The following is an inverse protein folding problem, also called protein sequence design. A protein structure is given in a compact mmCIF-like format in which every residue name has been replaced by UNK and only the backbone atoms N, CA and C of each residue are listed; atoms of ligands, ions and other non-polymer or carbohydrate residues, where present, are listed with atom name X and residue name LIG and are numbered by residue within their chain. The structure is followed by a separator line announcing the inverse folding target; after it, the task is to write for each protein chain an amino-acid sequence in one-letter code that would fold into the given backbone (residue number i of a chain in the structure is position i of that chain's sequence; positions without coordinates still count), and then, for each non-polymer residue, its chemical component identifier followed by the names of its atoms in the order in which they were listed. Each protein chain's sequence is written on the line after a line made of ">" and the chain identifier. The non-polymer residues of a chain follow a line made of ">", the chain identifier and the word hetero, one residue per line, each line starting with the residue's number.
data_IF_409838272815
#
_entry.id   IF_409838272815
#
_cell.length_a   1.000
_cell.length_b   1.000
_cell.length_c   1.000
_cell.angle_alpha   90.00
_cell.angle_beta   90.00
_cell.angle_gamma   90.00
#
_symmetry.space_group_name_H-M   'P 1'
#
loop_
_entity.id
_entity.type
_entity.pdbx_description
1 polymer ?
#
# COMPACT_ATOMS: atom_id res chain seq x y z
N UNK A 1 -4.13 22.10 29.64
CA UNK A 1 -2.82 21.72 29.49
C UNK A 1 -3.56 20.78 28.00
N UNK A 2 -3.38 21.63 26.99
CA UNK A 2 -3.75 20.96 25.67
C UNK A 2 -3.14 19.64 25.28
N UNK A 3 -4.20 18.29 24.57
CA UNK A 3 -3.61 17.51 24.14
C UNK A 3 -3.38 17.82 22.82
N UNK A 4 -1.89 17.38 22.88
CA UNK A 4 -1.58 17.72 21.20
C UNK A 4 -2.32 16.12 20.56
N UNK A 5 -2.96 16.01 19.87
CA UNK A 5 -3.51 15.10 19.06
C UNK A 5 -2.45 14.81 18.39
N UNK A 6 -1.38 14.05 18.60
CA UNK A 6 -0.30 13.83 17.54
C UNK A 6 -0.97 13.12 16.32
N UNK A 7 -1.16 14.27 15.08
CA UNK A 7 -1.65 14.14 13.84
C UNK A 7 -0.57 12.88 13.25
N UNK A 8 -1.26 11.70 13.47
CA UNK A 8 -0.34 10.51 12.85
C UNK A 8 -0.14 10.85 11.32
N UNK A 9 0.58 11.50 11.04
CA UNK A 9 0.69 11.95 9.49
C UNK A 9 1.61 10.89 8.39
N UNK A 10 1.32 9.10 9.18
CA UNK A 10 1.20 8.08 8.26
C UNK A 10 -0.22 8.66 7.18
N UNK A 11 0.51 9.25 6.29
CA UNK A 11 -0.45 10.00 5.24
C UNK A 11 -1.40 8.67 4.95
N UNK A 12 -3.32 9.21 5.62
CA UNK A 12 -4.04 8.07 5.06
C UNK A 12 -4.27 7.80 3.67
N UNK A 13 -3.61 7.29 3.19
CA UNK A 13 -3.12 6.99 1.78
C UNK A 13 -4.33 5.82 1.56
N UNK A 14 -5.08 6.21 0.37
CA UNK A 14 -6.70 5.07 -0.15
C UNK A 14 -5.92 4.65 -1.28
N UNK A 15 -5.90 3.46 -1.52
CA UNK A 15 -5.82 2.56 -3.08
C UNK A 15 -7.03 2.39 -3.75
N UNK A 16 -7.13 2.26 -5.41
CA UNK A 16 -7.98 1.85 -5.75
C UNK A 16 -7.19 1.35 -6.96
N UNK A 17 -7.13 -0.42 -7.16
CA UNK A 17 -6.72 -0.95 -8.09
C UNK A 17 -8.11 -1.32 -9.26
N UNK A 18 -7.62 -1.24 -10.72
CA UNK A 18 -8.99 -1.44 -11.63
C UNK A 18 -8.24 -2.62 -12.22
N UNK A 19 -8.78 -3.57 -12.42
CA UNK A 19 -8.51 -5.12 -13.23
C UNK A 19 -9.44 -4.70 -14.52
N UNK A 20 -8.73 -5.14 -15.74
CA UNK A 20 -9.01 -5.69 -16.42
C UNK A 20 -10.41 -7.18 -16.43
N UNK A 21 -11.38 -7.19 -15.45
CA UNK A 21 -12.00 -8.54 -15.62
C UNK A 21 -12.50 -9.71 -16.68
N UNK A 22 -12.56 -9.00 -17.92
CA UNK A 22 -13.21 -9.74 -18.93
C UNK A 22 -12.10 -10.37 -20.06
N UNK A 23 -10.87 -10.34 -19.63
CA UNK A 23 -10.14 -11.05 -20.86
C UNK A 23 -10.07 -11.94 -20.27
N UNK A 24 -9.56 -13.09 -21.23
CA UNK A 24 -9.54 -14.68 -21.08
C UNK A 24 -7.91 -15.37 -20.67
N UNK A 25 -8.05 -16.45 -19.66
CA UNK A 25 -7.14 -16.51 -18.93
C UNK A 25 -5.45 -16.53 -19.24
N UNK A 26 -5.17 -15.31 -20.48
CA UNK A 26 -4.30 -15.15 -20.62
C UNK A 26 -2.82 -13.82 -19.72
N UNK A 27 -4.18 -13.09 -18.95
CA UNK A 27 -3.75 -12.16 -18.17
C UNK A 27 -3.63 -12.53 -16.69
N UNK A 28 -3.66 -13.69 -16.71
CA UNK A 28 -3.73 -14.32 -15.34
C UNK A 28 -2.56 -14.02 -14.26
N UNK A 29 -1.47 -13.64 -14.30
CA UNK A 29 -0.07 -13.72 -14.10
C UNK A 29 0.21 -12.04 -13.46
N UNK A 30 -0.04 -11.90 -14.30
CA UNK A 30 0.11 -9.98 -13.86
C UNK A 30 -1.37 -9.69 -13.41
N UNK A 31 -2.25 -9.74 -13.59
CA UNK A 31 -3.17 -9.69 -12.32
C UNK A 31 -3.80 -10.00 -10.95
N UNK A 32 -3.16 -11.49 -10.74
CA UNK A 32 -3.07 -11.99 -9.63
C UNK A 32 -1.97 -11.76 -8.95
N UNK A 33 -0.55 -11.23 -9.03
CA UNK A 33 -0.19 -10.39 -8.41
C UNK A 33 0.00 -9.34 -8.13
N UNK A 34 -0.79 -8.40 -8.75
CA UNK A 34 -1.50 -7.06 -8.47
C UNK A 34 -2.13 -7.13 -7.69
N UNK A 35 -3.01 -8.46 -7.27
CA UNK A 35 -4.15 -8.61 -6.08
C UNK A 35 -3.30 -8.66 -4.97
N UNK A 36 -2.11 -9.81 -5.01
CA UNK A 36 -1.37 -9.96 -3.78
C UNK A 36 -0.73 -8.69 -3.12
N UNK A 37 -0.40 -8.06 -4.20
CA UNK A 37 0.32 -7.08 -3.77
C UNK A 37 -0.48 -5.66 -3.04
N UNK A 38 -1.66 -5.86 -3.52
CA UNK A 38 -2.82 -4.53 -2.60
C UNK A 38 -3.33 -5.76 -1.34
N UNK A 39 -3.19 -6.87 -1.34
CA UNK A 39 -3.89 -7.87 -0.49
C UNK A 39 -2.50 -7.59 0.80
N UNK A 40 -0.91 -7.26 0.26
CA UNK A 40 0.40 -7.49 1.14
C UNK A 40 0.03 -5.92 1.92
N UNK A 41 0.02 -5.07 0.75
CA UNK A 41 -0.51 -3.61 1.39
C UNK A 41 -0.97 -3.22 2.58
N UNK A 42 -2.48 -3.93 2.40
CA UNK A 42 -3.86 -3.45 3.80
C UNK A 42 -3.20 -4.58 4.51
N UNK A 43 -2.38 -5.88 4.70
CA UNK A 43 -2.33 -6.72 5.80
C UNK A 43 -0.83 -6.25 6.56
N UNK A 44 -0.44 -5.18 5.87
CA UNK A 44 0.88 -4.66 6.71
C UNK A 44 0.66 -3.32 7.04
N UNK A 45 -0.64 -2.88 6.82
CA UNK A 45 -1.32 -1.52 7.31
C UNK A 45 -0.42 -0.67 6.56
N UNK A 46 0.27 -0.50 5.51
CA UNK A 46 0.90 0.62 4.38
C UNK A 46 -0.01 1.77 4.31
N UNK A 47 -1.48 1.26 3.83
CA UNK A 47 -2.42 2.35 3.35
C UNK A 47 -3.82 1.52 4.32
N UNK A 48 -4.32 2.75 4.33
CA UNK A 48 -5.74 2.84 4.86
C UNK A 48 -6.92 1.59 4.44
N UNK A 49 -6.95 1.96 3.25
CA UNK A 49 -7.83 1.30 2.72
C UNK A 49 -7.60 0.93 1.59
N UNK A 50 -8.13 -0.20 0.64
CA UNK A 50 -7.36 -0.78 -0.77
C UNK A 50 -9.59 -1.24 -0.84
N UNK A 51 -9.26 -0.54 -2.18
CA UNK A 51 -10.49 -1.24 -3.35
C UNK A 51 -9.91 -1.65 -4.37
N UNK A 52 -10.57 -2.68 -4.38
CA UNK A 52 -10.48 -3.00 -6.46
C UNK A 52 -11.68 -3.16 -7.00
N UNK A 53 -11.67 -2.84 -8.08
CA UNK A 53 -12.59 -2.72 -9.16
C UNK A 53 -12.39 -3.47 -10.68
N UNK A 54 -14.04 -3.76 -11.27
CA UNK A 54 -13.41 -4.30 -12.77
C UNK A 54 -13.79 -3.20 -13.70
N UNK A 55 -12.97 -3.51 -14.86
CA UNK A 55 -13.53 -2.70 -16.07
C UNK A 55 -13.02 -3.75 -17.38
N UNK A 56 -14.23 -3.28 -18.22
CA UNK A 56 -13.81 -4.16 -20.20
C UNK A 56 -12.71 -3.64 -20.14
N UNK A 57 -12.40 -4.51 -21.47
CA UNK A 57 -11.52 -4.37 -22.37
C UNK A 57 -11.22 -2.96 -23.04
N UNK A 58 -12.46 -2.65 -24.03
CA UNK A 58 -12.79 -1.33 -24.49
C UNK A 58 -14.35 -1.13 -24.12
N UNK A 59 -14.30 0.48 -23.72
CA UNK A 59 -15.81 0.84 -23.28
C UNK A 59 -16.30 2.05 -23.96
N UNK A 60 -17.56 2.08 -24.25
CA UNK A 60 -18.30 2.97 -25.20
C UNK A 60 -18.78 3.72 -23.84
N UNK A 61 -18.10 4.85 -23.61
CA UNK A 61 -18.50 5.44 -22.13
C UNK A 61 -19.97 6.53 -22.59
N UNK A 62 -19.95 6.76 -23.95
CA UNK A 62 -21.23 7.39 -24.32
C UNK A 62 -22.93 7.16 -24.25
N UNK A 63 -22.68 5.53 -24.69
CA UNK A 63 -23.98 5.54 -24.87
C UNK A 63 -24.26 4.15 -23.71
N UNK A 64 -23.43 4.12 -22.86
CA UNK A 64 -23.59 3.52 -21.97
C UNK A 64 -23.69 3.65 -20.63
N UNK A 65 -22.76 4.56 -20.37
CA UNK A 65 -22.47 5.46 -18.63
C UNK A 65 -24.28 5.64 -18.32
N UNK A 66 -25.24 6.31 -19.34
CA UNK A 66 -26.28 6.75 -18.46
C UNK A 66 -27.31 5.42 -18.09
N UNK A 67 -27.27 4.29 -18.37
CA UNK A 67 -27.51 3.17 -18.55
C UNK A 67 -26.74 2.42 -17.04
N UNK A 68 -25.48 2.24 -16.60
CA UNK A 68 -25.04 1.19 -16.11
C UNK A 68 -24.01 2.01 -15.61
N UNK A 69 -24.66 1.93 -13.70
CA UNK A 69 -23.67 2.36 -12.69
C UNK A 69 -22.30 2.17 -13.03
N UNK A 70 -21.78 0.85 -13.24
CA UNK A 70 -20.45 0.73 -13.31
C UNK A 70 -19.86 1.48 -14.11
N UNK A 71 -20.53 1.50 -15.51
CA UNK A 71 -20.20 2.62 -16.92
C UNK A 71 -19.67 3.79 -15.98
N UNK A 72 -20.63 4.30 -15.95
CA UNK A 72 -20.98 5.68 -14.69
C UNK A 72 -19.49 6.12 -14.10
N UNK A 73 -19.42 4.78 -13.05
CA UNK A 73 -18.09 4.84 -11.78
C UNK A 73 -16.76 5.07 -12.77
N UNK A 74 -16.85 3.99 -13.62
CA UNK A 74 -15.53 4.24 -14.88
C UNK A 74 -15.33 5.36 -15.61
N UNK A 75 -16.19 6.19 -15.93
CA UNK A 75 -15.89 7.43 -16.79
C UNK A 75 -15.66 8.30 -15.75
N UNK A 76 -16.45 8.64 -14.48
CA UNK A 76 -16.04 9.53 -13.59
C UNK A 76 -14.49 9.16 -13.05
N UNK A 77 -14.43 8.34 -13.14
CA UNK A 77 -12.33 7.25 -12.73
C UNK A 77 -11.58 8.09 -13.53
N UNK A 78 -11.96 7.93 -14.85
CA UNK A 78 -11.19 8.59 -16.05
C UNK A 78 -11.38 9.78 -16.34
N UNK A 79 -12.25 11.08 -16.24
CA UNK A 79 -11.78 11.57 -16.22
C UNK A 79 -11.05 12.58 -15.37
N UNK A 80 -10.97 12.13 -13.73
CA UNK A 80 -10.69 12.22 -12.98
C UNK A 80 -8.82 11.75 -12.72
N UNK A 81 -8.62 11.21 -13.74
CA UNK A 81 -7.28 11.04 -14.16
C UNK A 81 -6.90 11.33 -14.92
N UNK A 82 -7.45 11.95 -16.59
CA UNK A 82 -7.31 12.85 -16.96
C UNK A 82 -6.93 14.42 -16.57
N UNK A 83 -7.60 14.80 -15.48
CA UNK A 83 -7.51 16.02 -14.88
C UNK A 83 -6.13 15.81 -13.91
N UNK A 84 -6.42 14.57 -13.11
CA UNK A 84 -4.71 14.80 -12.65
C UNK A 84 -3.65 14.49 -13.51
N UNK A 85 -3.38 13.80 -14.93
CA UNK A 85 -2.45 13.72 -15.72
C UNK A 85 -2.42 15.47 -16.21
N UNK A 86 -3.45 16.19 -16.34
CA UNK A 86 -3.03 17.70 -17.22
C UNK A 86 -2.80 18.12 -15.51
N UNK A 87 -3.03 18.05 -14.49
CA UNK A 87 -2.20 18.79 -13.57
C UNK A 87 -1.11 18.53 -12.77
N UNK A 88 -0.31 17.30 -13.33
CA UNK A 88 1.27 16.93 -13.03
C UNK A 88 1.80 16.98 -14.14
N UNK A 89 1.72 17.17 -15.25
CA UNK A 89 2.14 16.52 -16.31
C UNK A 89 2.91 15.46 -16.48
N UNK A 90 1.80 14.53 -16.55
CA UNK A 90 1.70 13.27 -16.69
C UNK A 90 0.98 12.54 -18.50
N UNK A 91 1.58 11.70 -18.63
CA UNK A 91 0.74 11.48 -20.37
C UNK A 91 0.01 9.67 -19.46
N UNK A 92 -0.98 9.62 -19.77
CA UNK A 92 -1.78 8.69 -19.72
C UNK A 92 -1.70 7.83 -20.97
N UNK A 93 -1.35 7.99 -22.21
CA UNK A 93 -0.95 7.68 -23.28
C UNK A 93 0.13 6.94 -23.19
N UNK A 94 0.48 5.51 -23.71
CA UNK A 94 -0.74 5.28 -24.69
C UNK A 94 -1.61 4.43 -23.75
N UNK A 95 -1.76 4.05 -22.59
CA UNK A 95 -2.20 3.37 -21.29
C UNK A 95 -3.33 3.33 -21.38
N UNK A 96 -3.78 4.20 -21.18
CA UNK A 96 -5.65 4.96 -21.65
C UNK A 96 -5.85 5.59 -22.48
N UNK A 97 -6.73 5.03 -23.81
CA UNK A 97 -6.42 5.60 -24.69
C UNK A 97 -8.15 6.01 -25.46
N UNK A 98 -8.15 6.99 -25.45
CA UNK A 98 -9.61 7.07 -26.25
C UNK A 98 -9.11 7.20 -27.84
N UNK A 99 -10.37 6.50 -28.30
CA UNK A 99 -10.20 6.26 -29.58
C UNK A 99 -11.92 6.13 -30.04
N UNK A 100 -12.05 7.42 -31.15
CA UNK A 100 -13.36 7.21 -31.95
C UNK A 100 -13.71 6.40 -33.15
N UNK A 101 -14.25 5.34 -33.22
CA UNK A 101 -14.43 4.50 -34.08
C UNK A 101 -16.17 4.71 -34.75
N UNK A 102 -15.99 4.21 -35.41
CA UNK A 102 -17.38 4.84 -36.61
C UNK A 102 -18.39 3.96 -36.54
N UNK A 103 -19.39 3.39 -36.91
CA UNK A 103 -20.39 2.37 -36.61
C UNK A 103 -20.58 2.02 -38.04
N UNK A 104 -20.33 0.90 -38.52
CA UNK A 104 -20.09 0.61 -40.31
C UNK A 104 -21.51 0.51 -40.41
N UNK A 105 -22.31 0.27 -39.20
CA UNK A 105 -23.73 -0.39 -39.45
C UNK A 105 -24.91 1.09 -39.55
N UNK A 106 -24.66 1.48 -38.45
CA UNK A 106 -25.39 2.84 -38.60
C UNK A 106 -24.98 4.48 -38.92
N UNK A 107 -23.56 4.71 -38.85
CA UNK A 107 -22.80 5.67 -39.21
C UNK A 107 -22.48 6.35 -38.09
N UNK A 108 -22.77 6.16 -36.83
CA UNK A 108 -22.42 6.85 -35.76
C UNK A 108 -21.53 6.99 -35.21
N UNK A 109 -20.95 7.98 -34.41
CA UNK A 109 -19.46 8.08 -34.11
C UNK A 109 -19.44 7.85 -32.81
N UNK A 110 -18.98 7.09 -31.81
CA UNK A 110 -19.04 7.00 -30.82
C UNK A 110 -17.34 6.37 -30.09
N UNK A 111 -17.22 7.46 -28.84
CA UNK A 111 -15.62 7.14 -28.33
C UNK A 111 -15.42 6.30 -27.53
N UNK A 112 -14.92 5.10 -27.80
CA UNK A 112 -14.37 4.02 -27.03
C UNK A 112 -12.68 4.07 -26.08
N UNK A 113 -13.24 4.10 -25.08
CA UNK A 113 -11.70 3.67 -24.23
C UNK A 113 -10.90 2.29 -24.03
N UNK A 114 -10.18 2.27 -24.79
CA UNK A 114 -8.93 1.46 -24.31
C UNK A 114 -8.24 1.02 -23.09
N UNK A 115 -8.83 0.37 -22.10
CA UNK A 115 -8.11 0.38 -20.69
C UNK A 115 -7.22 -0.44 -20.40
N UNK A 116 -6.01 -0.15 -19.30
CA UNK A 116 -5.23 -0.94 -19.42
C UNK A 116 -5.52 -2.45 -18.71
N UNK A 117 -4.53 -3.43 -18.57
CA UNK A 117 -4.98 -4.83 -17.99
C UNK A 117 -5.24 -4.00 -16.22
N UNK A 118 -4.09 -3.54 -15.54
CA UNK A 118 -4.18 -2.99 -14.07
C UNK A 118 -3.70 -1.50 -14.59
N UNK A 119 -4.95 -0.80 -13.63
CA UNK A 119 -4.23 0.29 -13.13
C UNK A 119 -4.30 0.70 -11.71
N UNK A 120 -3.36 1.28 -11.32
CA UNK A 120 -3.26 1.86 -9.58
C UNK A 120 -3.41 3.16 -9.62
N UNK A 121 -4.69 3.28 -8.63
CA UNK A 121 -4.90 5.02 -8.73
C UNK A 121 -4.57 5.19 -7.16
N UNK A 122 -3.92 6.06 -6.56
CA UNK A 122 -3.75 6.74 -4.77
C UNK A 122 -4.15 8.06 -4.62
N UNK A 123 -5.01 7.96 -3.31
CA UNK A 123 -5.45 9.20 -3.17
C UNK A 123 -5.07 9.45 -1.78
N UNK A 124 -4.58 10.90 -0.97
CA UNK A 124 -4.66 11.03 -0.05
C UNK A 124 -5.94 11.87 0.50
N UNK A 125 -5.75 12.95 1.52
CA UNK A 125 -7.05 14.01 2.18
C UNK A 125 -7.11 14.96 1.20
N UNK A 126 -6.39 15.34 0.00
CA UNK A 126 -6.15 16.13 -0.88
C UNK A 126 -7.45 15.59 -2.45
N UNK A 127 -7.10 14.55 -2.21
CA UNK A 127 -7.98 13.64 -3.20
C UNK A 127 -7.24 13.14 -4.27
N UNK A 128 -7.06 12.72 -5.60
CA UNK A 128 -6.16 11.96 -6.27
C UNK A 128 -4.15 12.52 -6.08
N UNK A 129 -3.50 12.08 -6.42
CA UNK A 129 -2.33 11.90 -6.39
C UNK A 129 -1.55 11.01 -7.17
N UNK A 130 -1.71 9.89 -7.12
CA UNK A 130 -1.29 9.72 -8.77
C UNK A 130 -1.84 8.17 -9.06
N UNK A 131 -1.64 8.38 -10.51
CA UNK A 131 -1.96 6.79 -11.38
C UNK A 131 -1.09 6.40 -11.92
N UNK A 132 -1.12 5.08 -11.94
CA UNK A 132 -0.32 4.08 -13.18
C UNK A 132 -1.43 3.65 -13.65
N UNK A 133 -0.76 2.68 -14.96
CA UNK A 133 0.36 2.91 -15.48
C UNK A 133 0.50 4.80 -16.12
N UNK A 134 1.41 5.60 -16.02
CA UNK A 134 1.25 6.35 -16.23
C UNK A 134 2.87 7.10 -17.06
N UNK A 135 2.91 7.67 -17.72
CA UNK A 135 4.80 8.38 -18.24
C UNK A 135 4.93 9.75 -17.69
N UNK A 136 6.00 9.99 -17.17
CA UNK A 136 6.85 10.79 -16.73
C UNK A 136 8.06 11.56 -17.42
N UNK A 137 7.47 12.44 -18.97
CA UNK A 137 8.57 12.64 -19.65
C UNK A 137 8.71 11.29 -20.57
N UNK A 138 9.91 10.72 -20.80
CA UNK A 138 10.62 9.76 -21.17
C UNK A 138 10.00 8.57 -20.56
N UNK A 139 9.93 8.22 -18.93
CA UNK A 139 9.74 7.42 -17.74
C UNK A 139 9.20 6.78 -18.06
N UNK A 140 8.17 5.38 -18.39
CA UNK A 140 6.86 4.47 -18.11
C UNK A 140 7.35 4.56 -16.34
N UNK A 141 6.23 4.74 -16.18
CA UNK A 141 5.76 4.41 -14.18
C UNK A 141 4.85 3.45 -14.32
N UNK A 142 5.17 2.06 -14.31
CA UNK A 142 4.07 0.89 -13.75
C UNK A 142 3.40 1.03 -12.48
N UNK A 143 2.41 0.11 -12.59
CA UNK A 143 1.77 -0.36 -11.01
C UNK A 143 2.45 -0.82 -10.35
N UNK A 144 3.60 -2.00 -10.80
CA UNK A 144 4.74 -2.55 -9.75
C UNK A 144 5.64 -1.30 -9.16
N UNK A 145 6.11 -0.84 -10.23
CA UNK A 145 7.06 -0.04 -9.52
C UNK A 145 6.50 1.39 -8.48
N UNK A 146 4.96 1.39 -8.95
CA UNK A 146 4.22 2.17 -7.53
C UNK A 146 3.90 1.34 -6.37
N UNK A 147 4.04 0.52 -6.57
CA UNK A 147 3.99 -0.73 -5.17
C UNK A 147 5.00 -0.74 -4.82
N UNK A 148 6.26 -0.51 -5.03
CA UNK A 148 7.67 -0.32 -4.32
C UNK A 148 7.83 0.39 -3.59
N UNK A 149 7.66 1.72 -4.72
CA UNK A 149 7.39 2.72 -4.11
C UNK A 149 6.65 3.20 -2.70
N UNK A 150 5.27 2.71 -2.51
CA UNK A 150 4.42 2.74 -1.73
C UNK A 150 4.68 2.18 -0.53
N UNK A 151 5.55 1.36 -0.51
CA UNK A 151 6.29 0.18 0.41
C UNK A 151 7.78 0.62 0.79
N UNK A 152 8.69 1.57 0.13
CA UNK A 152 9.70 2.41 0.29
C UNK A 152 9.19 3.41 1.32
N UNK A 153 8.05 4.18 1.03
CA UNK A 153 7.42 5.46 1.29
C UNK A 153 7.05 5.23 2.79
N UNK A 154 5.88 3.78 3.03
CA UNK A 154 5.93 3.55 4.62
C UNK A 154 6.71 2.88 5.16
N UNK A 155 7.91 2.34 4.84
CA UNK A 155 9.61 1.94 5.46
C UNK A 155 9.69 3.58 5.92
N UNK A 156 10.07 4.45 5.16
CA UNK A 156 10.80 5.39 5.29
C UNK A 156 9.53 6.47 6.43
N UNK A 157 8.84 6.34 6.11
CA UNK A 157 7.52 7.14 7.70
C UNK A 157 7.50 6.37 8.96
N UNK A 158 7.71 4.91 8.81
CA UNK A 158 8.23 4.02 10.32
C UNK A 158 9.66 4.57 11.11
N UNK A 159 10.63 4.91 9.81
CA UNK A 159 11.74 5.20 10.37
C UNK A 159 11.93 6.86 11.70
N UNK A 160 11.60 7.60 10.53
CA UNK A 160 11.07 8.87 11.06
C UNK A 160 10.00 8.86 12.48
N UNK A 161 9.68 7.61 12.65
CA UNK A 161 8.84 7.33 14.41
C UNK A 161 10.15 7.52 15.46
N UNK A 162 10.72 6.33 14.81
CA UNK A 162 12.78 6.00 15.54
C UNK A 162 13.30 7.33 16.57
N UNK A 163 13.01 8.82 16.20
CA UNK A 163 13.86 9.95 16.66
C UNK A 163 12.86 10.08 17.98
N UNK A 164 12.64 9.76 19.16
CA UNK A 164 12.52 10.16 20.09
C UNK A 164 11.75 8.50 21.14
N UNK A 165 12.84 8.57 22.00
CA UNK A 165 13.53 9.37 23.45
C UNK A 165 14.72 8.25 23.45
N UNK A 166 16.18 8.40 23.81
CA UNK A 166 17.24 8.27 24.23
C UNK A 166 17.50 8.45 25.50
N UNK A 167 16.76 8.79 26.21
CA UNK A 167 16.91 9.47 27.68
C UNK A 167 16.50 8.97 28.84
N UNK A 168 16.35 7.36 28.79
CA UNK A 168 16.11 6.68 29.90
C UNK A 168 17.66 6.70 30.40
N UNK A 169 18.29 7.72 31.18
CA UNK A 169 19.24 7.59 31.86
C UNK A 169 18.87 6.54 33.53
N UNK A 170 19.18 5.43 33.48
CA UNK A 170 19.21 4.64 34.22
C UNK A 170 20.40 5.28 35.43
N UNK A 171 20.71 6.20 36.15
CA UNK A 171 21.00 7.05 37.20
C UNK A 171 19.85 7.00 38.13
N UNK A 172 19.81 6.31 39.42
CA UNK A 172 20.88 5.72 40.05
C UNK A 172 20.07 5.16 41.42
N UNK A 173 20.20 4.20 41.81
CA UNK A 173 20.19 3.38 42.73
C UNK A 173 21.35 2.44 43.38
N UNK A 174 22.15 3.19 43.97
CA UNK A 174 23.22 1.98 44.71
C UNK A 174 23.05 1.72 46.15
N UNK A 175 21.67 0.93 46.36
CA UNK A 175 21.33 1.11 47.77
C UNK A 175 22.76 -0.27 48.18
N UNK A 176 23.42 0.24 48.79
CA UNK A 176 24.17 0.12 49.72
C UNK A 176 23.62 -1.34 50.70
N UNK A 177 24.99 -2.32 50.84
CA UNK A 177 25.63 -2.93 52.40
C UNK A 177 24.32 -4.37 51.73
N UNK A 178 25.23 -5.85 51.11
CA UNK A 178 25.06 -6.52 52.42
C UNK A 178 26.56 -7.21 52.20
N UNK A 179 27.03 -6.86 53.47
CA UNK A 179 28.64 -7.68 53.57
C UNK A 179 28.39 -8.51 54.58
N UNK A 180 27.75 -9.73 54.03
CA UNK A 180 27.99 -10.93 54.82
C UNK A 180 29.17 -12.04 54.23
N UNK A 181 30.02 -12.35 54.35
CA UNK A 181 30.84 -13.30 54.70
C UNK A 181 31.95 -12.73 56.32
N UNK A 182 32.02 -13.03 57.23
CA UNK A 182 32.70 -15.02 56.77
C UNK A 182 31.95 -15.83 57.88
N UNK A 183 32.39 -17.21 58.23
CA UNK A 183 33.62 -18.05 58.39
C UNK A 183 33.20 -19.17 58.24
N UNK A 184 33.64 -20.62 57.49
CA UNK A 184 33.97 -22.02 57.85
C UNK A 184 34.40 -22.12 59.71
N UNK A 185 33.34 -23.04 59.75
CA UNK A 185 34.74 -24.00 60.03
C UNK A 185 33.87 -25.64 59.54
N UNK A 186 34.19 -26.31 59.12
CA UNK A 186 34.63 -27.64 59.28
C UNK A 186 34.08 -28.81 60.31
N UNK A 187 34.22 -30.11 60.69
CA UNK A 187 33.40 -30.99 59.33
C UNK A 187 32.88 -32.08 60.30
N UNK A 188 32.08 -32.96 59.47
CA UNK A 188 31.44 -34.47 59.85
C UNK A 188 30.82 -35.19 59.13
N UNK A 189 32.07 -35.81 58.58
CA UNK A 189 31.55 -36.96 58.10
C UNK A 189 30.75 -38.11 58.91
N UNK A 190 30.04 -39.16 58.50
CA UNK A 190 29.37 -39.85 59.88
C UNK A 190 30.09 -41.19 60.14
N UNK A 191 29.95 -41.01 61.45
CA UNK A 191 30.50 -42.24 62.37
C UNK A 191 30.45 -43.42 61.46
N UNK A 192 31.44 -44.32 61.41
CA UNK A 192 31.88 -45.52 61.45
C UNK A 192 30.66 -46.49 62.50
N UNK A 193 29.96 -47.50 61.95
CA UNK A 193 29.34 -48.20 62.00
C UNK A 193 30.89 -49.35 63.06
N UNK A 194 30.77 -49.98 64.36
CA UNK A 194 31.78 -50.71 64.41
C UNK A 194 31.30 -52.32 64.31
N UNK A 195 32.29 -52.98 64.01
CA UNK A 195 31.55 -54.68 64.18
C UNK A 195 32.71 -55.37 65.09
N UNK A 196 32.03 -55.65 66.08
CA UNK A 196 33.04 -56.93 66.55
C UNK A 196 32.60 -58.64 66.18
N UNK A 197 33.35 -59.20 66.53
CA UNK A 197 34.10 -60.39 66.14
C UNK A 197 33.09 -61.52 65.28
#
# INVERSE_FOLDING_TARGET
>A
MEITVQDSHTAQRTIELWVRSFAPTATGPTRERALEQVARLEATGTVESVSVDGWGAEIELETLSERVPQIRKIERRLTAFEEWAGRTDRDLEPFFRRRQVESTITGERHDVYRLPTVALAEFDERGLVHVAPCRDDDRTIDVFDRFDTLRADSRRDRLVRFDGDPDDRRDDSISRRVRSRPTEPDPHVEPHSPGPY
#
